data_IF_622134048094
#
_entry.id   IF_622134048094
#
_cell.length_a   1.000
_cell.length_b   1.000
_cell.length_c   1.000
_cell.angle_alpha   90.00
_cell.angle_beta   90.00
_cell.angle_gamma   90.00
#
_symmetry.space_group_name_H-M   'P 1'
#
loop_
_entity.id
_entity.type
_entity.pdbx_description
1 polymer ?
#
# COMPACT_ATOMS: atom_id res chain seq x y z
N UNK A 1 25.62 -29.93 -38.10
CA UNK A 1 26.35 -28.39 -37.72
C UNK A 1 27.27 -28.10 -36.78
N UNK A 2 28.30 -28.36 -36.98
CA UNK A 2 29.08 -28.13 -35.72
C UNK A 2 29.52 -26.86 -35.54
N UNK A 3 29.29 -26.03 -34.21
CA UNK A 3 29.08 -24.70 -33.52
C UNK A 3 30.55 -24.81 -33.35
N UNK A 4 31.29 -23.79 -34.08
CA UNK A 4 32.50 -23.38 -33.56
C UNK A 4 32.54 -22.32 -32.28
N UNK A 5 33.27 -22.42 -31.55
CA UNK A 5 33.41 -21.85 -30.10
C UNK A 5 34.44 -20.58 -30.25
N UNK A 6 34.15 -19.72 -30.57
CA UNK A 6 34.62 -17.95 -30.00
C UNK A 6 35.31 -18.10 -29.30
N UNK A 7 37.21 -18.18 -29.58
CA UNK A 7 37.51 -17.92 -28.44
C UNK A 7 38.11 -16.62 -28.11
N UNK A 8 37.29 -15.94 -28.11
CA UNK A 8 37.80 -14.27 -28.07
C UNK A 8 37.01 -13.48 -27.99
N UNK A 9 35.73 -13.81 -27.56
CA UNK A 9 33.99 -13.05 -28.30
C UNK A 9 33.24 -12.77 -27.00
N UNK A 10 33.08 -11.93 -27.12
CA UNK A 10 32.00 -10.64 -26.00
C UNK A 10 31.45 -12.10 -25.13
N UNK A 11 31.03 -11.85 -24.32
CA UNK A 11 29.96 -12.80 -23.34
C UNK A 11 28.56 -13.08 -24.03
N UNK A 12 28.51 -13.87 -24.89
CA UNK A 12 27.16 -14.85 -25.89
C UNK A 12 26.18 -14.28 -24.64
N UNK A 13 25.42 -13.19 -25.39
CA UNK A 13 24.10 -12.97 -24.55
C UNK A 13 24.27 -11.57 -23.99
N UNK A 14 24.75 -10.88 -24.29
CA UNK A 14 25.08 -9.17 -23.87
C UNK A 14 25.01 -8.48 -25.51
N UNK A 15 24.61 -9.18 -26.67
CA UNK A 15 24.16 -8.72 -27.49
C UNK A 15 22.75 -8.38 -28.09
N UNK A 16 21.88 -8.93 -27.20
CA UNK A 16 20.21 -8.97 -27.19
C UNK A 16 19.84 -10.21 -28.59
N UNK A 17 21.05 -10.92 -29.00
CA UNK A 17 20.82 -12.20 -29.45
C UNK A 17 20.07 -13.49 -28.68
N UNK A 18 20.58 -13.76 -27.58
CA UNK A 18 19.58 -14.81 -26.74
C UNK A 18 18.56 -14.35 -26.30
N UNK A 19 18.07 -15.39 -26.55
CA UNK A 19 16.54 -15.60 -26.80
C UNK A 19 15.97 -16.07 -24.77
N UNK A 20 16.79 -16.86 -24.63
CA UNK A 20 17.33 -17.51 -23.51
C UNK A 20 17.03 -15.90 -22.43
N UNK A 21 18.56 -15.46 -22.27
CA UNK A 21 18.23 -14.26 -21.72
C UNK A 21 17.30 -13.09 -22.10
N UNK A 22 16.10 -12.60 -23.01
CA UNK A 22 15.06 -11.93 -23.49
C UNK A 22 14.25 -12.14 -22.60
N UNK A 23 13.59 -13.65 -22.65
CA UNK A 23 12.80 -14.00 -22.00
C UNK A 23 12.71 -13.74 -20.67
N UNK A 24 14.18 -14.15 -19.86
CA UNK A 24 14.46 -13.77 -18.38
C UNK A 24 13.48 -12.77 -17.82
N UNK A 25 14.35 -10.85 -19.46
CA UNK A 25 14.33 -10.02 -18.71
C UNK A 25 13.26 -9.37 -19.45
N UNK A 26 12.81 -10.03 -20.40
CA UNK A 26 11.14 -9.28 -20.95
C UNK A 26 9.93 -9.67 -19.67
N UNK A 27 9.77 -11.35 -19.21
CA UNK A 27 9.02 -11.41 -17.73
C UNK A 27 9.26 -10.83 -16.46
N UNK A 28 10.41 -10.36 -16.39
CA UNK A 28 10.34 -9.17 -15.29
C UNK A 28 9.88 -8.12 -15.53
N UNK A 29 10.41 -7.57 -16.67
CA UNK A 29 9.94 -6.25 -17.15
C UNK A 29 8.05 -6.30 -17.15
N UNK A 30 7.33 -7.37 -17.45
CA UNK A 30 5.84 -7.31 -17.51
C UNK A 30 5.65 -7.83 -16.20
N UNK A 31 5.88 -7.85 -15.39
CA UNK A 31 5.52 -8.39 -13.61
C UNK A 31 5.77 -6.69 -13.45
N UNK A 32 6.95 -6.10 -13.57
CA UNK A 32 6.98 -4.86 -12.80
C UNK A 32 6.07 -3.91 -13.23
N UNK A 33 5.66 -3.86 -14.71
CA UNK A 33 4.62 -3.19 -15.01
C UNK A 33 3.60 -3.12 -14.64
N UNK A 34 3.08 -5.13 -14.79
CA UNK A 34 1.91 -4.98 -13.98
C UNK A 34 1.60 -4.63 -12.25
N UNK A 35 2.63 -5.11 -11.58
CA UNK A 35 2.84 -4.70 -10.19
C UNK A 35 2.41 -3.26 -10.29
N UNK A 36 3.76 -2.17 -10.86
CA UNK A 36 3.08 -1.02 -11.51
C UNK A 36 1.33 -0.58 -10.97
N UNK A 37 1.40 -1.27 -12.26
CA UNK A 37 -0.28 -0.84 -12.43
C UNK A 37 -1.22 -1.10 -11.27
N UNK A 38 -1.10 -2.20 -10.84
CA UNK A 38 -1.84 -2.69 -9.82
C UNK A 38 -1.26 -1.76 -8.37
N UNK A 39 -0.40 -1.75 -8.08
CA UNK A 39 -0.24 -0.80 -7.00
C UNK A 39 -0.65 0.26 -7.34
N UNK A 40 -0.80 1.28 -8.47
CA UNK A 40 -0.87 2.74 -8.52
C UNK A 40 -2.62 2.35 -8.10
N UNK A 41 -3.47 1.36 -8.98
CA UNK A 41 -4.82 1.47 -8.76
C UNK A 41 -4.94 1.41 -6.48
N UNK A 42 -4.59 0.55 -6.23
CA UNK A 42 -4.40 0.26 -4.97
C UNK A 42 -4.30 1.09 -4.21
N UNK A 43 -3.12 2.70 -4.01
CA UNK A 43 -3.05 3.43 -3.90
C UNK A 43 -3.95 4.31 -3.82
N UNK A 44 -4.45 4.38 -5.22
CA UNK A 44 -5.68 5.42 -5.34
C UNK A 44 -7.07 5.05 -4.58
N UNK A 45 -7.07 3.77 -4.37
CA UNK A 45 -8.57 3.39 -3.90
C UNK A 45 -8.14 3.58 -1.95
N UNK A 46 -6.88 3.32 -1.90
CA UNK A 46 -6.50 3.52 -0.33
C UNK A 46 -6.54 5.36 -0.36
N UNK A 47 -6.48 5.91 -1.27
CA UNK A 47 -6.42 7.53 -1.11
C UNK A 47 -7.92 7.78 -0.45
N UNK A 48 -8.78 6.85 -1.69
CA UNK A 48 -10.58 7.48 -1.38
C UNK A 48 -10.83 7.11 0.34
N UNK A 49 -10.39 5.85 0.01
CA UNK A 49 -11.15 5.36 1.98
C UNK A 49 -10.27 6.43 2.55
N UNK A 50 -9.04 6.68 2.41
CA UNK A 50 -8.72 7.48 3.66
C UNK A 50 -9.71 9.14 3.45
N UNK A 51 -9.62 9.69 2.51
CA UNK A 51 -10.94 10.44 2.47
C UNK A 51 -12.09 10.61 2.81
N UNK A 52 -12.65 9.62 2.66
CA UNK A 52 -14.20 8.82 3.29
C UNK A 52 -13.86 9.18 4.92
N UNK A 53 -12.53 8.52 5.03
CA UNK A 53 -12.72 8.62 6.53
C UNK A 53 -12.54 9.96 6.84
N UNK A 54 -11.35 10.47 6.42
CA UNK A 54 -11.45 12.20 7.06
C UNK A 54 -12.70 13.00 6.57
N UNK A 55 -13.70 12.65 6.10
CA UNK A 55 -14.74 13.25 5.86
C UNK A 55 -15.77 12.80 6.89
N UNK A 56 -15.75 11.54 7.72
CA UNK A 56 -16.36 11.11 8.56
C UNK A 56 -15.75 11.54 10.19
N UNK A 57 -14.45 11.91 9.78
CA UNK A 57 -14.30 12.44 11.41
C UNK A 57 -14.29 13.89 11.48
N UNK A 58 -14.49 14.93 10.22
CA UNK A 58 -15.11 15.77 9.84
C UNK A 58 -15.91 16.28 10.55
N UNK A 59 -17.10 15.67 9.97
CA UNK A 59 -18.14 15.54 9.98
C UNK A 59 -18.92 15.14 11.64
N UNK A 60 -18.35 13.80 12.74
CA UNK A 60 -18.37 13.74 14.15
C UNK A 60 -17.64 15.03 14.65
N UNK A 61 -16.96 16.28 14.19
CA UNK A 61 -16.67 16.60 14.94
C UNK A 61 -17.56 18.43 14.96
N UNK A 62 -18.23 18.31 13.69
CA UNK A 62 -18.88 19.76 13.91
C UNK A 62 -20.64 19.10 14.23
N UNK A 63 -21.12 18.13 14.39
CA UNK A 63 -21.86 17.76 14.92
C UNK A 63 -21.73 17.17 16.57
N UNK A 64 -20.57 16.78 16.57
CA UNK A 64 -20.63 16.12 18.46
C UNK A 64 -19.88 17.70 18.93
N UNK A 65 -19.67 19.03 18.37
CA UNK A 65 -19.21 19.84 18.84
C UNK A 65 -16.97 19.62 19.66
N UNK A 66 -17.17 18.23 19.16
CA UNK A 66 -16.01 17.82 20.33
C UNK A 66 -14.82 17.75 19.68
N UNK A 67 -13.73 17.91 20.81
CA UNK A 67 -12.02 17.60 20.27
C UNK A 67 -11.70 16.90 19.65
N UNK A 68 -11.07 17.22 18.24
CA UNK A 68 -10.40 16.42 17.51
C UNK A 68 -9.43 15.70 18.16
N UNK A 69 -9.61 13.89 18.51
CA UNK A 69 -8.46 13.19 18.67
C UNK A 69 -7.19 13.27 17.95
N UNK A 70 -5.99 13.89 18.46
CA UNK A 70 -5.28 14.49 18.34
C UNK A 70 -4.26 12.99 17.42
N UNK A 71 -4.50 11.95 18.32
CA UNK A 71 -3.90 10.84 17.70
C UNK A 71 -4.51 10.29 16.47
N UNK A 72 -6.07 10.32 16.26
CA UNK A 72 -6.47 10.53 14.61
C UNK A 72 -6.40 10.87 14.20
N UNK A 73 -5.87 12.32 14.28
CA UNK A 73 -5.95 13.10 13.05
C UNK A 73 -4.18 13.03 12.60
N UNK A 74 -3.23 12.64 14.01
CA UNK A 74 -2.00 12.16 13.38
C UNK A 74 -1.76 11.35 12.35
N UNK A 75 -1.94 10.07 12.68
CA UNK A 75 -2.47 8.71 12.33
C UNK A 75 -2.79 8.98 10.74
N UNK A 76 -3.96 9.80 10.09
CA UNK A 76 -4.42 9.99 8.96
C UNK A 76 -3.25 10.64 8.10
N UNK A 77 -2.51 11.80 9.12
CA UNK A 77 -1.35 12.71 8.17
C UNK A 77 -0.24 11.68 7.69
N UNK A 78 -0.01 10.88 8.80
CA UNK A 78 1.11 9.59 8.75
C UNK A 78 1.11 8.95 7.46
N UNK A 79 -0.37 8.59 7.58
CA UNK A 79 -0.94 7.73 6.16
C UNK A 79 -0.93 8.50 4.72
N UNK A 80 -1.37 9.43 5.36
CA UNK A 80 -1.85 10.03 3.62
C UNK A 80 0.16 10.51 3.06
N UNK A 81 0.64 10.92 3.87
CA UNK A 81 2.32 11.01 3.59
C UNK A 81 2.53 10.14 2.84
N UNK A 82 2.22 8.90 3.74
CA UNK A 82 2.68 7.27 3.13
C UNK A 82 2.25 7.52 1.79
N UNK A 83 1.04 7.23 1.50
CA UNK A 83 0.56 7.48 -0.24
C UNK A 83 1.44 8.34 -0.98
N UNK A 84 1.54 9.52 -0.01
CA UNK A 84 2.92 10.29 -1.17
C UNK A 84 3.96 9.45 -1.66
N UNK A 85 4.38 8.88 -0.69
CA UNK A 85 6.01 8.01 -1.18
C UNK A 85 5.47 6.94 -1.57
N UNK A 86 4.31 6.32 -1.77
CA UNK A 86 4.25 5.26 -2.02
C UNK A 86 3.77 5.94 -3.86
N UNK A 87 3.25 6.31 -4.16
CA UNK A 87 3.28 6.92 -5.53
C UNK A 87 4.49 7.62 -6.43
N UNK A 88 5.09 8.36 -5.02
CA UNK A 88 6.60 8.46 -5.81
C UNK A 88 7.38 7.11 -5.83
N UNK A 89 7.74 6.45 -4.97
CA UNK A 89 8.23 4.95 -5.11
C UNK A 89 7.88 4.25 -6.19
N UNK A 90 6.46 4.27 -6.74
CA UNK A 90 6.02 3.64 -7.81
C UNK A 90 6.47 3.98 -9.46
N UNK A 91 5.58 5.35 -9.28
CA UNK A 91 6.46 6.16 -10.70
C UNK A 91 8.30 6.47 -10.87
N UNK A 92 8.91 6.38 -9.50
CA UNK A 92 9.98 6.37 -9.82
C UNK A 92 11.35 5.18 -9.91
N UNK A 93 10.30 4.64 -9.59
CA UNK A 93 10.76 2.59 -9.48
C UNK A 93 12.21 2.81 -8.56
N UNK A 94 11.67 3.59 -7.36
CA UNK A 94 12.33 3.61 -6.01
C UNK A 94 12.11 3.06 -4.74
N UNK A 95 12.98 1.46 -4.87
CA UNK A 95 12.86 0.77 -4.34
C UNK A 95 12.14 1.39 -2.41
N UNK A 96 13.63 1.66 -1.93
CA UNK A 96 13.19 2.68 -0.84
C UNK A 96 12.43 3.62 -0.33
N UNK A 97 11.59 3.86 -1.65
CA UNK A 97 9.77 4.88 -1.23
C UNK A 97 9.19 3.98 -0.95
N UNK A 98 9.01 2.79 -1.60
CA UNK A 98 7.98 1.92 -1.28
C UNK A 98 8.27 1.11 -0.17
N UNK A 99 9.47 0.97 0.22
CA UNK A 99 9.85 0.65 1.80
C UNK A 99 9.35 1.25 2.84
N UNK A 100 9.21 2.35 2.29
CA UNK A 100 9.20 3.68 3.70
C UNK A 100 7.04 4.06 3.41
N UNK A 101 6.99 3.47 2.30
CA UNK A 101 5.32 3.52 1.83
C UNK A 101 4.70 2.61 3.21
N UNK A 102 5.68 1.28 2.43
CA UNK A 102 4.86 -0.21 3.92
C UNK A 102 5.04 0.26 5.13
N UNK A 103 6.03 0.79 5.67
CA UNK A 103 6.26 1.20 6.97
C UNK A 103 5.19 2.22 7.39
N UNK A 104 5.63 3.31 7.32
CA UNK A 104 4.33 4.24 7.20
C UNK A 104 2.93 4.22 7.18
N UNK A 105 2.56 3.43 6.10
CA UNK A 105 1.07 3.16 6.35
C UNK A 105 0.78 1.81 7.19
N UNK A 106 1.79 1.23 7.65
CA UNK A 106 1.54 -0.29 8.42
C UNK A 106 1.48 0.68 9.66
N UNK A 107 2.65 1.45 10.36
CA UNK A 107 2.42 2.30 11.54
C UNK A 107 1.07 3.32 11.61
N UNK A 108 0.55 3.84 10.74
CA UNK A 108 -0.53 4.65 10.84
C UNK A 108 -1.92 3.46 11.02
N UNK A 109 -1.82 2.50 10.14
CA UNK A 109 -3.01 1.50 10.44
C UNK A 109 -2.92 1.02 12.25
N UNK A 110 -1.90 0.93 12.64
CA UNK A 110 -1.80 -0.05 13.70
C UNK A 110 -2.41 1.22 15.27
N UNK A 111 -2.02 2.94 14.81
CA UNK A 111 -2.27 3.55 15.45
C UNK A 111 -3.85 4.02 15.26
N UNK A 112 -4.65 3.85 13.91
CA UNK A 112 -6.06 3.98 14.00
C UNK A 112 -6.41 2.68 14.53
N UNK A 113 -5.78 1.51 14.54
CA UNK A 113 -6.84 0.37 15.44
C UNK A 113 -6.92 0.92 16.90
N UNK A 114 -5.74 1.05 17.36
CA UNK A 114 -5.26 1.65 18.88
C UNK A 114 -6.21 2.52 19.06
N UNK A 115 -6.56 3.68 18.09
CA UNK A 115 -7.48 4.82 18.59
C UNK A 115 -8.95 4.19 18.14
N UNK A 116 -9.61 3.34 17.47
CA UNK A 116 -10.78 2.77 17.83
C UNK A 116 -10.68 2.13 18.99
N UNK A 117 -10.12 0.90 19.42
CA UNK A 117 -9.55 0.45 21.01
C UNK A 117 -10.41 1.32 21.59
N UNK A 118 -9.64 2.74 21.85
CA UNK A 118 -9.84 3.54 23.11
C UNK A 118 -10.86 4.40 23.33
N UNK A 119 -11.55 3.98 22.23
CA UNK A 119 -12.88 4.69 21.90
C UNK A 119 -13.95 3.67 22.66
N UNK A 120 -14.27 4.06 23.90
CA UNK A 120 -15.56 3.27 24.48
C UNK A 120 -16.61 3.66 23.81
N UNK A 121 -17.32 3.89 22.76
CA UNK A 121 -18.09 3.75 22.15
C UNK A 121 -18.07 3.45 21.07
N UNK A 122 -16.77 2.88 20.12
CA UNK A 122 -16.31 2.23 19.43
C UNK A 122 -16.75 0.53 19.41
N UNK A 123 -16.03 0.50 21.03
CA UNK A 123 -16.06 -0.78 21.55
C UNK A 123 -17.30 -1.36 21.81
N UNK A 124 -18.32 -0.34 22.63
CA UNK A 124 -19.66 -0.51 22.97
C UNK A 124 -20.36 -1.12 21.52
N UNK A 125 -20.11 -0.27 20.89
CA UNK A 125 -21.02 -0.56 18.84
C UNK A 125 -20.31 -2.19 18.43
N UNK A 126 -19.22 -2.15 18.61
CA UNK A 126 -18.68 -3.60 17.88
C UNK A 126 -19.26 -4.59 19.04
N UNK A 127 -19.72 -4.45 19.95
CA UNK A 127 -20.48 -5.73 21.34
C UNK A 127 -21.87 -5.84 20.82
N UNK A 128 -22.53 -4.59 21.10
CA UNK A 128 -24.29 -4.02 20.60
C UNK A 128 -24.38 -3.59 19.31
N UNK A 129 -24.18 -5.00 18.73
CA UNK A 129 -24.87 -4.10 17.27
C UNK A 129 -26.33 -3.81 16.79
N UNK A 130 -27.14 -4.04 17.90
CA UNK A 130 -28.52 -3.45 17.70
C UNK A 130 -28.38 -1.98 18.12
N UNK A 131 -27.89 -1.03 18.33
CA UNK A 131 -27.43 0.10 18.78
C UNK A 131 -26.95 1.07 17.39
N UNK A 132 -27.03 0.44 16.06
CA UNK A 132 -26.42 0.96 15.14
C UNK A 132 -27.32 2.06 14.39
N UNK A 133 -28.63 2.38 15.08
CA UNK A 133 -29.49 3.57 14.53
C UNK A 133 -29.03 4.80 15.46
N UNK A 134 -28.56 4.94 16.63
CA UNK A 134 -27.94 5.82 17.45
C UNK A 134 -26.56 6.17 16.99
N UNK A 135 -25.77 4.98 16.50
CA UNK A 135 -24.45 5.23 16.52
C UNK A 135 -23.86 5.26 14.90
N UNK A 136 -24.19 5.86 14.01
CA UNK A 136 -24.08 5.71 12.69
C UNK A 136 -22.54 6.30 12.47
N UNK A 137 -21.73 7.26 12.60
CA UNK A 137 -21.00 7.67 12.38
C UNK A 137 -19.79 7.06 13.31
N UNK A 138 -19.98 6.52 14.33
CA UNK A 138 -18.88 5.05 14.55
C UNK A 138 -18.85 3.83 14.12
N UNK A 139 -20.00 3.53 13.95
CA UNK A 139 -20.49 2.22 12.58
C UNK A 139 -19.47 2.91 11.28
N UNK A 140 -19.90 3.31 10.39
CA UNK A 140 -19.08 4.08 9.31
C UNK A 140 -17.68 4.06 9.71
N UNK A 141 -16.81 4.85 10.70
CA UNK A 141 -15.49 4.65 11.29
C UNK A 141 -14.98 3.20 11.35
N UNK A 142 -15.72 2.52 11.98
CA UNK A 142 -15.41 0.51 12.36
C UNK A 142 -15.21 0.49 10.94
N UNK A 143 -15.79 0.79 10.31
CA UNK A 143 -16.09 0.06 8.66
C UNK A 143 -15.43 0.76 7.70
N UNK A 144 -14.94 1.74 7.42
CA UNK A 144 -13.69 2.59 6.98
C UNK A 144 -12.37 1.92 7.48
N UNK A 145 -12.15 1.57 8.96
CA UNK A 145 -11.25 1.19 8.98
C UNK A 145 -10.75 -0.11 8.64
N UNK A 146 -11.48 -1.33 8.97
CA UNK A 146 -11.87 -2.50 8.58
C UNK A 146 -11.28 -3.08 7.06
N UNK A 147 -12.33 -1.58 6.49
CA UNK A 147 -11.95 -2.06 4.84
C UNK A 147 -10.53 -1.26 4.29
N UNK A 148 -10.05 -0.43 5.33
CA UNK A 148 -8.71 0.30 4.67
C UNK A 148 -7.41 -0.58 5.00
N UNK A 149 -7.69 -1.84 6.49
CA UNK A 149 -7.10 -2.48 6.27
C UNK A 149 -6.54 -3.74 5.85
N UNK A 150 -8.11 -4.16 4.89
CA UNK A 150 -7.80 -5.47 3.93
C UNK A 150 -7.06 -4.72 2.92
N UNK A 151 -7.81 -3.78 2.05
CA UNK A 151 -6.98 -2.77 1.54
C UNK A 151 -5.16 -3.18 1.71
N UNK A 152 -4.91 -2.38 2.57
CA UNK A 152 -3.69 -2.06 3.02
C UNK A 152 -3.03 -3.73 2.77
N UNK A 153 -3.15 -4.86 3.47
CA UNK A 153 -2.92 -5.77 3.32
C UNK A 153 -2.40 -6.41 1.77
N UNK A 154 -3.54 -6.15 1.04
CA UNK A 154 -3.24 -6.57 -0.12
C UNK A 154 -1.78 -5.74 -0.80
N UNK A 155 -2.25 -4.69 -0.77
CA UNK A 155 -0.77 -3.54 -1.21
C UNK A 155 0.06 -4.05 -0.84
N UNK A 156 0.13 -4.22 0.68
CA UNK A 156 1.48 -4.88 1.02
C UNK A 156 2.10 -5.94 0.58
N UNK A 157 1.02 -7.11 0.05
CA UNK A 157 1.77 -8.35 -0.65
C UNK A 157 1.72 -7.77 -2.64
N UNK A 158 1.02 -6.69 -3.03
CA UNK A 158 1.91 -6.23 -4.36
C UNK A 158 3.01 -5.80 -4.05
N UNK A 159 3.31 -4.76 -3.18
CA UNK A 159 4.33 -3.88 -3.03
C UNK A 159 5.50 -4.89 -2.62
N UNK A 160 5.72 -5.51 -2.05
CA UNK A 160 7.08 -6.78 -1.54
C UNK A 160 6.92 -7.67 -3.03
N UNK A 161 5.75 -8.25 -3.67
CA UNK A 161 6.48 -8.65 -5.04
C UNK A 161 6.72 -7.98 -5.96
N UNK A 162 6.56 -6.33 -6.16
CA UNK A 162 7.01 -5.52 -6.76
C UNK A 162 8.49 -5.12 -6.62
N UNK A 163 8.64 -4.95 -5.36
CA UNK A 163 10.00 -4.93 -4.58
C UNK A 163 11.14 -6.08 -5.19
N UNK A 164 10.48 -6.72 -4.97
CA UNK A 164 11.21 -8.02 -4.96
C UNK A 164 11.83 -8.45 -6.55
N UNK A 165 10.82 -7.99 -7.51
CA UNK A 165 10.74 -8.00 -8.95
C UNK A 165 11.51 -6.59 -9.63
N UNK A 166 11.97 -5.68 -8.24
CA UNK A 166 12.85 -4.55 -9.64
C UNK A 166 14.29 -4.95 -8.02
N UNK A 167 14.59 -5.93 -7.63
CA UNK A 167 15.77 -5.96 -6.93
C UNK A 167 16.63 -6.47 -8.29
N UNK A 168 18.15 -6.00 -8.36
CA UNK A 168 18.96 -7.09 -9.15
C UNK A 168 19.17 -8.65 -8.69
N UNK A 169 18.99 -9.28 -9.48
CA UNK A 169 19.53 -10.37 -9.36
C UNK A 169 20.57 -10.67 -8.69
N UNK A 170 20.23 -11.51 -7.67
CA UNK A 170 20.96 -12.17 -6.75
C UNK A 170 22.23 -13.15 -7.75
N UNK A 171 23.40 -12.56 -7.35
CA UNK A 171 24.87 -13.35 -8.27
C UNK A 171 25.02 -14.43 -7.16
N UNK A 172 24.62 -15.45 -7.96
CA UNK A 172 24.83 -17.07 -7.52
C UNK A 172 26.42 -17.41 -7.24
#
# INVERSE_FOLDING_TARGET
MSQRKSVNGRPSGTDGSDYSYRMVVDSRYTKVAEGKSRLGSLILTQGFIQLIGAVILFLSTVEGGGVLDRLSVSSSVIFFISLLLGELGRKRSRVNLLKLYLFGSAVAALISIVCLLKSGESVKVMKDLSTWQSSKFELLKIAAVLLGMLVQIYATSVATSLIHNMAPPKRA
#
